data_IF_104178262673
#
_entry.id   IF_104178262673
#
_cell.length_a   1.000
_cell.length_b   1.000
_cell.length_c   1.000
_cell.angle_alpha   90.00
_cell.angle_beta   90.00
_cell.angle_gamma   90.00
#
_symmetry.space_group_name_H-M   'P 1'
#
loop_
_entity.id
_entity.type
_entity.pdbx_description
1 polymer ?
#
# COMPACT_ATOMS: atom_id res chain seq x y z
N UNK A 1 20.29 28.00 -39.58
CA UNK A 1 18.60 28.02 -39.55
C UNK A 1 17.78 26.95 -40.14
N UNK A 2 18.46 26.75 -41.30
CA UNK A 2 17.52 25.95 -42.14
C UNK A 2 18.04 24.18 -41.85
N UNK A 3 18.87 24.04 -41.08
CA UNK A 3 18.80 22.59 -40.83
C UNK A 3 18.30 22.43 -39.37
N UNK A 4 18.51 23.49 -38.48
CA UNK A 4 17.13 23.14 -37.57
C UNK A 4 15.73 23.39 -37.99
N UNK A 5 15.05 23.91 -38.88
CA UNK A 5 13.97 24.03 -39.92
C UNK A 5 13.39 22.56 -40.28
N UNK A 6 14.55 22.06 -41.08
CA UNK A 6 14.31 21.20 -41.97
C UNK A 6 14.30 19.85 -40.70
N UNK A 7 15.06 19.94 -39.77
CA UNK A 7 14.71 18.98 -38.59
C UNK A 7 13.74 18.61 -37.76
N UNK A 8 12.95 19.73 -37.64
CA UNK A 8 11.88 20.18 -37.21
C UNK A 8 10.31 19.46 -37.76
N UNK A 9 10.95 19.68 -38.95
CA UNK A 9 9.62 19.47 -39.88
C UNK A 9 9.75 17.43 -40.55
N UNK A 10 11.25 17.54 -40.19
CA UNK A 10 11.12 16.01 -40.65
C UNK A 10 11.07 15.05 -38.90
N UNK A 11 11.23 15.53 -37.44
CA UNK A 11 10.10 15.26 -36.64
C UNK A 11 8.79 15.56 -36.90
N UNK A 12 8.14 16.17 -37.23
CA UNK A 12 6.76 16.19 -37.26
C UNK A 12 5.68 14.86 -37.72
N UNK A 13 6.68 15.02 -39.16
CA UNK A 13 6.63 13.75 -40.18
C UNK A 13 6.63 12.80 -39.59
N UNK A 14 7.74 12.38 -38.99
CA UNK A 14 8.02 10.75 -38.29
C UNK A 14 6.86 11.05 -37.05
N UNK A 15 6.75 11.66 -36.43
CA UNK A 15 5.45 11.65 -35.55
C UNK A 15 4.28 11.39 -36.06
N UNK A 16 3.71 12.32 -37.19
CA UNK A 16 2.49 11.79 -37.34
C UNK A 16 2.17 10.26 -38.71
N UNK A 17 3.25 10.02 -38.97
CA UNK A 17 4.01 8.50 -39.55
C UNK A 17 3.52 8.00 -38.54
N UNK A 18 4.39 8.04 -37.40
CA UNK A 18 4.13 6.72 -35.99
C UNK A 18 2.82 6.52 -35.72
N UNK A 19 2.49 7.68 -35.28
CA UNK A 19 0.83 7.78 -35.28
C UNK A 19 -0.62 7.06 -35.69
N UNK A 20 -0.21 7.29 -37.11
CA UNK A 20 -1.29 6.87 -37.89
C UNK A 20 -1.22 5.24 -38.23
N UNK A 21 0.08 4.74 -38.56
CA UNK A 21 0.50 3.19 -38.43
C UNK A 21 -0.06 2.76 -36.81
N UNK A 22 0.27 3.27 -35.97
CA UNK A 22 -0.65 2.77 -34.17
C UNK A 22 -2.11 2.55 -34.53
N UNK A 23 -2.48 4.10 -34.87
CA UNK A 23 -3.90 4.13 -34.96
C UNK A 23 -4.40 3.05 -36.19
N UNK A 24 -3.88 2.63 -37.24
CA UNK A 24 -4.51 1.57 -38.02
C UNK A 24 -4.45 0.09 -37.28
N UNK A 25 -3.25 -0.34 -36.19
CA UNK A 25 -3.17 -1.31 -35.51
C UNK A 25 -4.41 -1.40 -34.37
N UNK A 26 -4.67 -0.19 -33.96
CA UNK A 26 -5.88 -0.39 -33.18
C UNK A 26 -7.31 -0.39 -33.73
N UNK A 27 -7.91 0.15 -35.45
CA UNK A 27 -8.26 -0.02 -35.45
C UNK A 27 -8.91 -1.88 -36.64
N UNK A 28 -7.37 -2.41 -36.39
CA UNK A 28 -7.35 -3.79 -36.91
C UNK A 28 -8.58 -4.93 -35.69
N UNK A 29 -8.82 -6.05 -36.20
CA UNK A 29 -9.27 -6.74 -35.93
C UNK A 29 -8.49 -7.13 -34.12
N UNK A 30 -7.32 -7.32 -34.33
CA UNK A 30 -6.20 -7.72 -33.47
C UNK A 30 -6.25 -6.12 -32.27
N UNK A 31 -6.81 -4.90 -32.41
CA UNK A 31 -6.50 -3.89 -31.85
C UNK A 31 -6.57 -4.00 -30.07
N UNK A 32 -7.60 -4.45 -29.59
CA UNK A 32 -7.35 -4.48 -28.21
C UNK A 32 -6.09 -5.88 -27.74
N UNK A 33 -5.95 -6.45 -28.25
CA UNK A 33 -4.81 -7.21 -27.93
C UNK A 33 -3.39 -6.28 -28.47
N UNK A 34 -3.41 -5.52 -28.99
CA UNK A 34 -2.72 -4.83 -29.57
C UNK A 34 -2.34 -3.48 -28.17
N UNK A 35 -3.00 -2.88 -27.39
CA UNK A 35 -3.28 -2.12 -26.25
C UNK A 35 -3.00 -2.74 -25.28
N UNK A 36 -3.62 -3.83 -24.65
CA UNK A 36 -3.30 -4.21 -23.70
C UNK A 36 -1.47 -4.95 -24.00
N UNK A 37 -1.22 -5.27 -25.17
CA UNK A 37 0.69 -5.42 -25.09
C UNK A 37 1.12 -3.82 -24.64
N UNK A 38 0.47 -2.69 -25.12
CA UNK A 38 1.41 -1.90 -25.31
C UNK A 38 1.15 -0.99 -23.49
N UNK A 39 0.28 -1.27 -23.28
CA UNK A 39 -0.20 -1.10 -21.78
C UNK A 39 0.78 -1.97 -20.59
N UNK A 40 1.08 -3.20 -20.81
CA UNK A 40 1.48 -3.98 -20.38
C UNK A 40 3.24 -3.79 -20.57
N UNK A 41 3.67 -3.25 -21.79
CA UNK A 41 5.20 -2.82 -21.97
C UNK A 41 5.03 -1.31 -21.28
N UNK A 42 4.37 -0.41 -21.28
CA UNK A 42 4.31 0.69 -20.71
C UNK A 42 4.30 0.43 -19.04
N UNK A 43 3.55 -0.35 -18.54
CA UNK A 43 3.79 -0.81 -17.31
C UNK A 43 4.98 -1.42 -16.71
N UNK A 44 5.77 -2.31 -17.66
CA UNK A 44 6.96 -2.89 -16.95
C UNK A 44 8.09 -1.60 -16.71
N UNK A 45 8.04 -0.34 -17.58
CA UNK A 45 8.94 0.59 -18.16
C UNK A 45 8.80 1.35 -16.77
N UNK A 46 7.74 1.62 -16.19
CA UNK A 46 7.46 2.27 -14.74
C UNK A 46 7.28 1.43 -14.05
N UNK A 47 7.82 0.18 -13.75
CA UNK A 47 8.19 -0.52 -12.77
C UNK A 47 9.46 -0.32 -12.47
N UNK A 48 9.88 0.69 -11.63
CA UNK A 48 11.44 1.44 -12.00
C UNK A 48 12.32 0.64 -11.33
N UNK A 49 13.55 0.52 -12.20
CA UNK A 49 14.51 -0.79 -11.89
C UNK A 49 14.60 -1.39 -10.94
N UNK A 50 14.74 -2.64 -11.52
CA UNK A 50 14.76 -3.75 -10.56
C UNK A 50 13.75 -3.94 -9.03
N UNK A 51 13.26 -4.89 -9.00
CA UNK A 51 12.50 -4.62 -7.87
C UNK A 51 13.70 -5.26 -6.67
N UNK A 52 14.02 -4.13 -6.09
CA UNK A 52 15.39 -4.77 -5.40
C UNK A 52 15.10 -5.60 -4.20
N UNK A 53 16.04 -6.54 -4.55
CA UNK A 53 15.77 -7.37 -3.56
C UNK A 53 17.28 -7.76 -2.78
N UNK A 54 17.30 -6.60 -2.41
CA UNK A 54 19.09 -6.67 -1.56
C UNK A 54 18.34 -6.87 -0.37
N UNK A 55 19.19 -7.28 0.43
CA UNK A 55 18.97 -7.71 2.01
C UNK A 55 20.92 -8.20 2.17
N UNK A 56 21.34 -7.67 3.46
CA UNK A 56 22.49 -7.47 4.12
C UNK A 56 22.67 -9.02 4.98
N UNK A 57 23.65 -9.61 4.42
CA UNK A 57 24.10 -10.74 5.15
C UNK A 57 24.93 -10.75 6.77
N UNK A 58 25.12 -11.51 7.54
CA UNK A 58 25.58 -11.46 8.31
C UNK A 58 26.69 -10.14 8.83
N UNK A 59 27.58 -10.78 7.70
CA UNK A 59 28.63 -9.76 7.65
C UNK A 59 28.67 -8.57 7.04
N UNK A 60 27.09 -7.98 7.57
CA UNK A 60 26.50 -6.58 6.51
C UNK A 60 26.93 -6.45 5.09
N UNK A 61 27.31 -7.79 4.46
CA UNK A 61 27.45 -7.08 2.54
C UNK A 61 26.19 -7.65 2.26
N UNK A 62 25.83 -6.79 0.90
CA UNK A 62 24.45 -6.83 0.35
C UNK A 62 24.29 -8.09 -0.19
N UNK A 63 23.20 -8.77 -0.13
CA UNK A 63 22.81 -10.31 -0.88
C UNK A 63 22.05 -9.79 -2.07
N UNK A 64 22.42 -9.80 -3.28
CA UNK A 64 21.45 -9.19 -4.27
C UNK A 64 21.14 -10.83 -5.31
N UNK A 65 21.41 -11.83 -4.58
CA UNK A 65 20.91 -12.93 -5.13
C UNK A 65 19.38 -13.29 -4.72
N UNK A 66 18.32 -13.44 -5.07
CA UNK A 66 16.91 -14.03 -4.34
C UNK A 66 16.86 -14.94 -3.30
N UNK A 67 18.00 -16.07 -3.81
CA UNK A 67 17.66 -17.54 -3.21
C UNK A 67 18.40 -17.33 -1.69
N UNK A 68 19.55 -16.30 -2.17
CA UNK A 68 20.20 -15.87 -0.98
C UNK A 68 19.61 -14.95 0.14
N UNK A 69 19.23 -13.93 -0.53
CA UNK A 69 18.15 -12.84 -0.20
C UNK A 69 17.13 -13.78 0.76
N UNK A 70 16.01 -14.54 0.13
CA UNK A 70 15.24 -15.20 0.77
C UNK A 70 15.63 -16.43 2.21
N UNK A 71 16.71 -17.17 1.98
CA UNK A 71 17.17 -17.77 2.69
C UNK A 71 17.92 -16.90 4.22
N UNK A 72 18.51 -15.99 3.68
CA UNK A 72 19.37 -15.19 5.04
C UNK A 72 17.59 -14.32 5.75
N UNK A 73 16.72 -13.72 4.79
CA UNK A 73 15.55 -13.72 5.41
C UNK A 73 15.13 -14.79 6.60
N UNK A 74 14.94 -15.92 6.18
CA UNK A 74 14.68 -16.96 6.59
C UNK A 74 15.00 -17.29 8.23
N UNK A 75 16.37 -17.49 8.22
CA UNK A 75 17.50 -17.66 8.89
C UNK A 75 17.44 -16.59 10.10
N UNK A 76 17.14 -15.24 9.62
CA UNK A 76 17.39 -14.01 10.25
C UNK A 76 15.67 -14.39 11.65
N UNK A 77 14.86 -14.57 11.06
CA UNK A 77 13.40 -14.82 11.58
C UNK A 77 13.77 -16.00 12.21
N UNK A 78 13.78 -17.07 11.98
CA UNK A 78 14.16 -18.28 12.85
C UNK A 78 14.92 -18.55 14.40
N UNK A 79 16.33 -17.29 14.10
CA UNK A 79 16.51 -16.98 15.45
C UNK A 79 16.19 -15.88 15.93
N UNK A 80 15.52 -14.62 15.41
CA UNK A 80 14.81 -14.50 16.16
C UNK A 80 13.23 -14.45 16.48
N UNK A 81 12.79 -15.91 16.19
CA UNK A 81 11.69 -15.89 16.74
C UNK A 81 11.09 -17.51 18.10
N UNK A 82 12.30 -18.12 17.85
CA UNK A 82 12.82 -18.97 18.96
C UNK A 82 13.75 -18.68 19.69
N UNK A 83 13.96 -17.49 20.22
CA UNK A 83 14.21 -16.79 21.36
C UNK A 83 13.01 -15.99 22.27
N UNK A 84 12.24 -16.61 22.94
CA UNK A 84 11.32 -16.27 23.85
C UNK A 84 11.94 -15.55 25.12
N UNK A 85 11.76 -14.01 24.57
CA UNK A 85 12.12 -13.00 25.94
C UNK A 85 11.92 -13.55 27.33
N UNK A 86 12.65 -13.01 28.07
CA UNK A 86 12.51 -13.20 29.08
C UNK A 86 11.26 -12.03 29.71
N UNK A 87 9.88 -12.75 29.79
CA UNK A 87 8.46 -11.92 29.58
C UNK A 87 8.42 -11.20 31.52
N UNK A 88 8.27 -10.75 32.23
CA UNK A 88 7.94 -10.68 33.64
C UNK A 88 6.50 -11.32 33.35
N UNK A 89 6.23 -12.25 34.24
CA UNK A 89 4.97 -13.03 34.34
C UNK A 89 3.93 -11.74 34.59
N UNK A 90 3.17 -12.00 33.32
CA UNK A 90 1.52 -11.03 33.35
C UNK A 90 0.76 -11.24 34.32
N UNK A 91 0.63 -10.44 35.82
CA UNK A 91 0.16 -10.75 36.76
C UNK A 91 -1.71 -11.29 36.47
N UNK A 92 -2.22 -12.45 36.58
CA UNK A 92 -3.43 -12.93 36.28
C UNK A 92 -4.29 -12.46 37.11
N UNK A 93 -4.78 -11.71 36.60
CA UNK A 93 -5.93 -10.81 37.36
C UNK A 93 -6.88 -11.47 37.02
N UNK A 94 -8.27 -11.42 38.10
CA UNK A 94 -9.20 -12.33 37.73
C UNK A 94 -10.09 -11.34 36.37
N UNK A 95 -10.60 -12.48 35.40
CA UNK A 95 -11.55 -11.92 34.52
C UNK A 95 -12.45 -11.18 35.65
N UNK A 96 -12.65 -10.00 34.84
CA UNK A 96 -13.57 -9.18 35.37
C UNK A 96 -15.32 -9.35 34.81
N UNK A 97 -15.25 -9.79 36.09
CA UNK A 97 -17.05 -10.35 35.25
C UNK A 97 -18.04 -9.42 35.76
N UNK A 98 -18.84 -9.25 34.73
CA UNK A 98 -19.67 -8.33 34.27
C UNK A 98 -20.56 -7.93 33.32
N UNK A 99 -21.60 -7.07 32.79
CA UNK A 99 -21.87 -6.80 31.38
C UNK A 99 -20.97 -5.42 31.05
N UNK A 100 -20.03 -5.90 29.85
CA UNK A 100 -19.34 -5.00 28.89
C UNK A 100 -20.40 -3.67 28.44
N UNK A 101 -19.96 -2.72 29.38
CA UNK A 101 -20.53 -1.34 29.29
C UNK A 101 -20.22 -0.97 27.94
N UNK A 102 -21.69 -0.85 27.00
CA UNK A 102 -21.49 -0.59 25.72
C UNK A 102 -20.85 1.09 25.55
N UNK A 103 -20.31 1.53 25.06
CA UNK A 103 -19.63 2.43 24.67
C UNK A 103 -20.85 3.52 23.79
N UNK A 104 -21.08 4.49 24.54
CA UNK A 104 -21.92 5.42 24.35
C UNK A 104 -21.66 6.46 23.04
N UNK A 105 -22.68 7.09 22.31
CA UNK A 105 -22.31 8.17 21.67
C UNK A 105 -21.83 9.42 22.13
N UNK A 106 -22.45 9.55 23.34
CA UNK A 106 -21.56 10.88 24.04
C UNK A 106 -20.05 10.88 24.55
N UNK A 107 -19.61 9.47 24.77
CA UNK A 107 -18.51 9.14 24.99
C UNK A 107 -17.31 9.40 23.66
N UNK A 108 -18.16 8.91 22.77
CA UNK A 108 -17.23 8.99 21.19
C UNK A 108 -17.29 10.45 21.36
N UNK A 109 -18.23 10.88 21.31
CA UNK A 109 -18.11 12.46 20.70
C UNK A 109 -16.88 13.24 21.82
N UNK A 110 -16.96 13.16 22.98
CA UNK A 110 -16.12 13.69 24.51
C UNK A 110 -14.76 13.26 23.72
N UNK A 111 -14.86 12.06 23.58
CA UNK A 111 -13.11 11.48 23.08
C UNK A 111 -12.98 12.23 21.54
N UNK A 112 -13.51 12.24 20.55
CA UNK A 112 -13.32 13.20 19.15
C UNK A 112 -13.07 14.90 19.81
N UNK A 113 -13.65 15.32 20.91
CA UNK A 113 -13.53 17.02 21.49
C UNK A 113 -12.43 17.01 21.67
N UNK A 114 -11.61 16.19 22.39
CA UNK A 114 -10.50 15.79 22.78
C UNK A 114 -9.22 15.73 22.06
N UNK A 115 -9.89 15.30 20.89
CA UNK A 115 -8.56 15.19 19.44
C UNK A 115 -7.69 16.01 19.41
N UNK A 116 -6.66 16.34 19.38
CA UNK A 116 -5.73 17.62 18.92
C UNK A 116 -5.47 17.42 16.94
N UNK A 117 -5.60 18.85 16.35
CA UNK A 117 -5.29 18.71 15.57
C UNK A 117 -3.93 18.41 15.05
N UNK A 118 -3.15 17.94 13.99
CA UNK A 118 -1.71 18.12 13.32
C UNK A 118 -1.03 17.28 14.41
N UNK A 119 -1.55 16.14 14.85
CA UNK A 119 -0.89 15.15 15.52
C UNK A 119 -0.30 14.61 14.82
N UNK A 120 0.57 13.45 15.07
CA UNK A 120 1.40 12.03 14.21
C UNK A 120 -0.08 11.46 14.39
N UNK A 121 -0.27 10.35 12.84
CA UNK A 121 -0.92 9.26 13.23
C UNK A 121 -0.64 8.10 13.91
N UNK A 122 -1.50 7.26 14.44
CA UNK A 122 -1.15 6.45 15.28
C UNK A 122 -0.83 4.51 14.29
N UNK A 123 -0.60 3.53 14.52
CA UNK A 123 -0.60 2.30 14.46
C UNK A 123 -2.00 2.16 12.85
N UNK A 124 -3.14 3.10 13.28
CA UNK A 124 -3.98 3.03 12.56
C UNK A 124 -3.90 3.45 11.08
N UNK A 125 -2.95 4.88 11.15
CA UNK A 125 -2.80 5.79 9.82
C UNK A 125 -3.37 6.51 10.30
N UNK A 126 -4.62 6.88 10.89
CA UNK A 126 -5.62 7.74 11.04
C UNK A 126 -5.78 9.39 11.63
N UNK A 127 -5.56 9.98 10.84
CA UNK A 127 -5.30 11.54 11.37
C UNK A 127 -6.68 12.19 11.96
N UNK A 128 -6.40 12.83 13.18
CA UNK A 128 -7.50 13.57 13.98
C UNK A 128 -8.84 13.72 13.06
N UNK A 129 -8.30 14.86 12.12
CA UNK A 129 -9.39 15.60 11.10
C UNK A 129 -10.33 14.13 10.69
N UNK A 130 -9.91 13.38 10.51
CA UNK A 130 -10.84 12.18 9.26
C UNK A 130 -11.63 11.61 10.34
N UNK A 131 -11.05 11.33 12.02
CA UNK A 131 -12.34 10.87 12.80
C UNK A 131 -13.31 12.27 13.44
N UNK A 132 -12.77 13.52 13.26
CA UNK A 132 -13.60 14.44 13.14
C UNK A 132 -14.26 15.27 11.82
N UNK A 133 -14.63 14.60 10.65
CA UNK A 133 -14.59 15.13 9.86
C UNK A 133 -16.61 14.52 9.54
N UNK A 134 -17.19 15.12 9.08
CA UNK A 134 -18.60 15.11 8.48
C UNK A 134 -18.98 13.59 7.91
N UNK A 135 -18.00 13.61 6.76
CA UNK A 135 -18.17 11.73 6.05
C UNK A 135 -18.14 10.42 6.92
N UNK A 136 -17.21 10.58 8.08
CA UNK A 136 -17.36 9.49 8.98
C UNK A 136 -17.93 9.38 10.25
N UNK A 137 -19.25 8.88 10.34
CA UNK A 137 -20.31 8.10 11.18
C UNK A 137 -19.63 7.25 12.12
N UNK A 138 -18.38 7.53 13.15
CA UNK A 138 -18.18 6.47 13.80
C UNK A 138 -19.13 5.60 14.86
N UNK A 139 -20.44 6.50 15.26
CA UNK A 139 -21.18 6.22 16.08
C UNK A 139 -22.17 4.90 15.64
N UNK A 140 -22.12 4.86 14.50
CA UNK A 140 -22.91 3.64 13.55
C UNK A 140 -21.82 2.09 13.49
N UNK A 141 -20.89 2.96 13.82
CA UNK A 141 -20.04 1.32 13.47
C UNK A 141 -19.25 1.24 14.97
N UNK A 142 -19.62 1.32 15.88
CA UNK A 142 -18.87 1.03 17.38
C UNK A 142 -20.39 0.92 18.42
N UNK A 143 -21.47 1.62 17.73
CA UNK A 143 -22.55 0.65 18.17
C UNK A 143 -23.27 -0.51 18.25
N UNK A 144 -22.84 -1.26 16.61
CA UNK A 144 -23.25 -2.38 16.46
C UNK A 144 -22.54 -3.55 16.75
N UNK A 145 -22.75 -4.72 17.11
CA UNK A 145 -22.46 -5.58 17.35
C UNK A 145 -21.08 -5.99 17.18
N UNK A 146 -19.95 -6.15 17.91
CA UNK A 146 -18.50 -6.50 17.36
C UNK A 146 -18.40 -7.42 16.51
N UNK A 147 -19.52 -8.71 16.25
CA UNK A 147 -19.64 -9.88 15.73
C UNK A 147 -20.16 -9.65 14.48
N UNK A 148 -20.86 -9.10 13.88
CA UNK A 148 -21.53 -8.73 12.37
C UNK A 148 -20.47 -8.38 11.67
N UNK A 149 -19.20 -7.21 11.92
CA UNK A 149 -18.28 -7.04 11.36
C UNK A 149 -16.95 -7.58 10.75
N UNK A 150 -17.31 -8.72 10.70
CA UNK A 150 -16.37 -9.90 10.32
C UNK A 150 -16.34 -10.79 9.00
N UNK A 151 -17.91 -10.58 8.76
CA UNK A 151 -18.53 -11.18 7.19
C UNK A 151 -18.10 -10.44 6.47
N UNK A 152 -17.49 -9.07 5.97
CA UNK A 152 -17.21 -8.12 4.78
C UNK A 152 -15.60 -8.15 4.45
N UNK A 153 -14.88 -8.93 5.21
CA UNK A 153 -13.64 -9.33 4.83
C UNK A 153 -13.14 -10.71 4.69
N UNK A 154 -13.71 -11.50 3.83
CA UNK A 154 -13.50 -12.92 3.53
C UNK A 154 -13.88 -13.15 1.63
#
# INVERSE_FOLDING_TARGET
MEAKKAAKKAVTVAKATHYGDVNEKLESRDGERYLHRLAKNRHRQTEDIEKFFGINDENGHLLMDRKKALKRWRDYFEEIATVEFPHPVIPSTAPTHGPVQKITVAEIEAALKKMRPGKATGPDDVAAELWKSKFWYPAEWYTLDPIKNLRIIG
#
